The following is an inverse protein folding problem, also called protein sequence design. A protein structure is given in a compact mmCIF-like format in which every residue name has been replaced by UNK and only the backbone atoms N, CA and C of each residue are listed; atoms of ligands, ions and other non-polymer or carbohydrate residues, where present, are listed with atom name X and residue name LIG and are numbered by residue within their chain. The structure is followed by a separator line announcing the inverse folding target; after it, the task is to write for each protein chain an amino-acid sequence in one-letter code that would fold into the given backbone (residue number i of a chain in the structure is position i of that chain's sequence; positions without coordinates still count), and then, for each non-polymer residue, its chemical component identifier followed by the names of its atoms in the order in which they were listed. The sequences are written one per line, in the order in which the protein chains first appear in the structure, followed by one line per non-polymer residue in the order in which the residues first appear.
data_IF_098309862207
#
_entry.id   IF_098309862207
#
_cell.length_a   1.000
_cell.length_b   1.000
_cell.length_c   1.000
_cell.angle_alpha   90.00
_cell.angle_beta   90.00
_cell.angle_gamma   90.00
#
_symmetry.space_group_name_H-M   'P 1'
#
loop_
_entity.id
_entity.type
_entity.pdbx_description
1 polymer ?
#
# COMPACT_ATOMS: atom_id res chain seq x y z
N UNK A 1 0.60 -47.99 46.07
CA UNK A 1 0.93 -47.97 44.91
C UNK A 1 0.25 -47.19 43.67
N UNK A 2 0.84 -46.40 43.21
CA UNK A 2 0.05 -45.47 42.06
C UNK A 2 1.39 -45.02 41.08
N UNK A 3 0.64 -45.64 39.83
CA UNK A 3 1.38 -45.92 38.44
C UNK A 3 1.33 -44.62 38.19
N UNK A 4 3.02 -44.01 37.99
CA UNK A 4 3.50 -43.08 37.06
C UNK A 4 2.64 -42.87 35.63
N UNK A 5 1.93 -42.13 35.50
CA UNK A 5 2.10 -41.96 33.48
C UNK A 5 2.91 -40.64 33.14
N UNK A 6 3.63 -41.22 32.33
CA UNK A 6 4.62 -40.36 31.41
C UNK A 6 4.28 -39.20 30.75
N UNK A 7 5.12 -38.26 30.76
CA UNK A 7 4.61 -36.98 30.07
C UNK A 7 5.46 -37.15 28.41
N UNK A 8 4.46 -37.53 27.13
CA UNK A 8 4.81 -37.78 26.05
C UNK A 8 4.54 -35.95 25.42
N UNK A 9 6.32 -35.77 25.82
CA UNK A 9 6.41 -34.18 25.42
C UNK A 9 6.65 -34.11 23.62
N UNK A 10 5.24 -33.35 22.84
CA UNK A 10 4.87 -33.22 21.91
C UNK A 10 5.81 -32.04 21.83
N UNK A 11 6.90 -32.15 20.68
CA UNK A 11 7.72 -30.42 20.23
C UNK A 11 7.11 -29.59 19.51
N UNK A 12 6.84 -28.16 20.12
CA UNK A 12 6.18 -27.21 19.64
C UNK A 12 6.24 -26.66 17.98
N UNK A 13 7.27 -27.60 17.20
CA UNK A 13 7.86 -27.13 16.23
C UNK A 13 7.12 -27.93 15.19
N UNK A 14 6.26 -27.87 15.51
CA UNK A 14 5.48 -28.78 13.77
C UNK A 14 4.32 -28.23 13.45
N UNK A 15 3.86 -26.68 13.83
CA UNK A 15 3.03 -25.84 13.15
C UNK A 15 3.39 -24.53 12.58
N UNK A 16 4.32 -24.92 11.45
CA UNK A 16 4.66 -24.17 10.45
C UNK A 16 3.44 -24.12 9.43
N UNK A 17 1.57 -23.36 10.11
CA UNK A 17 0.87 -22.77 9.43
C UNK A 17 1.20 -20.96 9.53
N UNK A 18 1.88 -20.62 8.12
CA UNK A 18 1.35 -19.17 8.07
C UNK A 18 0.25 -19.45 7.52
N UNK A 19 -0.77 -18.36 7.46
CA UNK A 19 -2.07 -17.84 6.73
C UNK A 19 -3.34 -19.05 7.93
N UNK A 20 -3.43 -17.90 8.13
CA UNK A 20 -4.99 -17.34 8.73
C UNK A 20 -6.11 -18.71 9.40
N UNK A 21 -6.06 -18.61 10.53
CA UNK A 21 -7.39 -18.95 11.44
C UNK A 21 -7.52 -17.96 12.39
N UNK A 22 -8.91 -16.96 11.64
CA UNK A 22 -9.72 -16.20 12.50
C UNK A 22 -10.28 -17.31 13.43
N UNK A 23 -10.42 -16.87 14.63
CA UNK A 23 -11.30 -16.59 15.64
C UNK A 23 -11.61 -14.74 16.06
N UNK A 24 -12.97 -14.90 15.01
CA UNK A 24 -13.77 -13.72 15.41
C UNK A 24 -14.20 -13.80 16.59
N UNK A 25 -12.87 -13.01 17.62
CA UNK A 25 -12.93 -12.42 19.14
C UNK A 25 -13.07 -10.90 18.37
N UNK A 26 -13.84 -9.95 17.87
CA UNK A 26 -13.87 -9.00 17.64
C UNK A 26 -13.80 -8.37 19.08
N UNK A 27 -13.09 -8.19 19.57
CA UNK A 27 -12.58 -6.77 20.82
C UNK A 27 -13.20 -5.85 19.92
N UNK A 28 -14.70 -5.47 20.69
CA UNK A 28 -15.30 -4.51 20.12
C UNK A 28 -14.57 -3.43 20.98
N UNK A 29 -14.23 -2.71 20.08
CA UNK A 29 -14.02 -0.99 20.56
C UNK A 29 -12.45 -0.88 20.82
N UNK A 30 -11.76 -1.18 19.95
CA UNK A 30 -10.32 -0.82 19.90
C UNK A 30 -10.30 0.64 18.83
N UNK A 31 -10.65 1.72 19.42
CA UNK A 31 -10.61 3.08 18.59
C UNK A 31 -8.96 3.13 17.97
N UNK A 32 -8.35 2.37 18.29
CA UNK A 32 -7.23 2.74 17.44
C UNK A 32 -6.44 1.04 17.76
N UNK A 33 -7.05 0.23 16.34
CA UNK A 33 -6.32 -1.03 16.37
C UNK A 33 -4.90 -0.75 15.68
N UNK A 34 -4.24 0.40 15.24
CA UNK A 34 -2.67 0.48 15.15
C UNK A 34 -1.81 1.35 15.58
N UNK A 35 -2.61 1.58 16.98
CA UNK A 35 -1.89 2.21 17.64
C UNK A 35 -0.95 3.40 17.04
N UNK A 36 -1.64 4.37 16.65
CA UNK A 36 -1.11 5.20 15.94
C UNK A 36 -1.17 6.76 16.14
N UNK A 37 -1.85 6.67 17.30
CA UNK A 37 -2.22 8.37 18.25
C UNK A 37 -1.54 7.90 18.97
N UNK A 38 -0.56 7.35 19.49
CA UNK A 38 0.73 6.84 20.39
C UNK A 38 1.10 8.26 21.47
N UNK A 39 1.10 9.44 20.36
CA UNK A 39 1.95 10.45 20.23
C UNK A 39 1.13 11.66 21.14
N UNK A 40 -0.06 11.42 20.94
CA UNK A 40 -1.50 12.45 20.92
C UNK A 40 -2.06 12.29 22.39
N UNK A 41 -1.37 11.02 23.09
CA UNK A 41 -1.40 10.49 24.57
C UNK A 41 -0.94 12.12 25.62
N UNK A 42 -1.81 12.81 26.05
CA UNK A 42 -1.75 13.97 26.97
C UNK A 42 -1.93 13.13 28.30
N UNK A 43 -0.72 12.29 29.19
CA UNK A 43 -0.72 12.22 30.28
C UNK A 43 -0.76 13.00 31.30
N UNK A 44 -1.72 13.09 32.27
CA UNK A 44 -1.66 14.23 33.41
C UNK A 44 0.09 14.12 33.89
N UNK A 45 0.77 12.71 34.42
CA UNK A 45 1.90 13.38 34.88
C UNK A 45 3.09 13.70 33.80
N UNK A 46 2.86 13.90 32.77
CA UNK A 46 3.73 14.50 31.57
C UNK A 46 3.15 15.94 31.66
N UNK A 47 2.18 16.57 31.99
CA UNK A 47 1.79 17.96 31.75
C UNK A 47 2.20 18.65 33.28
N UNK A 48 1.96 18.24 34.23
CA UNK A 48 2.27 18.69 35.80
C UNK A 48 3.64 18.13 36.32
N UNK A 49 4.25 17.03 35.64
CA UNK A 49 5.58 16.48 35.96
C UNK A 49 6.24 17.55 37.19
N UNK A 50 5.90 17.31 38.56
CA UNK A 50 7.02 17.62 39.54
C UNK A 50 7.84 17.39 39.78
N UNK A 51 9.12 17.94 39.81
CA UNK A 51 10.96 17.94 39.73
C UNK A 51 10.56 17.08 40.91
N UNK A 52 12.17 16.29 41.16
CA UNK A 52 12.42 15.01 42.03
C UNK A 52 12.65 15.71 43.49
N UNK A 53 12.80 17.60 43.48
CA UNK A 53 13.07 17.99 44.66
C UNK A 53 11.61 18.15 45.47
N UNK A 54 10.38 18.83 45.02
CA UNK A 54 9.37 19.46 45.73
C UNK A 54 8.05 18.41 45.67
N UNK A 55 7.95 17.56 46.03
CA UNK A 55 6.43 16.87 46.41
C UNK A 55 5.67 17.11 46.99
N UNK A 56 4.06 17.02 46.46
CA UNK A 56 3.05 17.38 47.03
C UNK A 56 2.39 16.17 47.79
N UNK A 57 1.44 16.40 48.79
CA UNK A 57 0.88 15.18 49.26
C UNK A 57 0.81 14.41 48.63
N UNK A 58 0.71 12.84 48.92
CA UNK A 58 0.07 12.03 48.23
C UNK A 58 -1.57 12.04 47.27
N UNK A 59 -2.30 12.57 48.32
CA UNK A 59 -3.66 12.97 48.78
C UNK A 59 -4.30 13.90 47.57
N UNK A 60 -3.48 15.53 47.23
CA UNK A 60 -3.57 16.10 46.51
C UNK A 60 -2.79 15.76 45.03
N UNK A 61 -2.28 15.02 45.18
CA UNK A 61 -1.52 14.24 43.96
C UNK A 61 -2.48 13.07 43.07
N UNK A 62 -2.90 12.65 44.20
CA UNK A 62 -4.90 11.30 43.25
C UNK A 62 -5.40 11.97 43.26
N UNK A 63 -5.87 13.69 44.14
CA UNK A 63 -7.15 13.87 43.15
C UNK A 63 -6.67 15.03 42.04
N UNK A 64 -6.38 15.42 42.19
CA UNK A 64 -5.54 16.69 40.64
C UNK A 64 -5.42 15.23 38.98
N UNK A 65 -5.07 14.03 39.72
CA UNK A 65 -4.91 13.48 38.60
C UNK A 65 -6.60 13.06 37.90
N UNK A 66 -6.93 12.41 39.06
CA UNK A 66 -8.20 11.71 39.14
C UNK A 66 -9.31 13.39 38.53
N UNK A 67 -9.09 14.45 38.87
CA UNK A 67 -10.25 15.78 38.35
C UNK A 67 -9.32 15.88 36.89
N UNK A 68 -8.60 15.60 36.54
CA UNK A 68 -7.94 16.17 35.29
C UNK A 68 -8.65 14.84 34.03
N UNK A 69 -8.37 14.24 34.33
CA UNK A 69 -9.04 12.98 33.47
C UNK A 69 -9.83 12.63 33.33
N UNK A 70 -10.65 13.63 34.29
CA UNK A 70 -12.14 13.27 34.13
C UNK A 70 -12.83 14.35 33.38
N UNK A 71 -12.07 15.39 33.80
CA UNK A 71 -12.61 16.88 33.08
C UNK A 71 -11.90 16.67 31.04
N UNK A 72 -10.68 16.21 31.02
CA UNK A 72 -10.47 16.06 29.53
C UNK A 72 -11.19 15.31 28.86
N UNK A 73 -11.08 13.78 29.44
CA UNK A 73 -12.63 13.15 28.91
C UNK A 73 -13.70 14.00 29.23
N UNK A 74 -13.90 14.32 29.68
CA UNK A 74 -15.54 15.26 29.52
C UNK A 74 -15.72 16.26 28.29
N UNK A 75 -14.82 17.28 28.37
CA UNK A 75 -14.46 18.34 27.55
C UNK A 75 -14.23 17.96 26.06
N UNK A 76 -13.44 16.31 25.55
CA UNK A 76 -13.44 15.90 24.71
C UNK A 76 -14.86 15.14 24.00
N UNK A 77 -15.54 14.52 24.84
CA UNK A 77 -17.11 13.97 24.70
C UNK A 77 -18.03 15.12 24.67
N UNK A 78 -18.02 16.27 25.29
CA UNK A 78 -18.67 17.33 24.89
C UNK A 78 -18.57 17.72 23.55
N UNK A 79 -17.32 18.48 22.91
CA UNK A 79 -17.03 18.86 21.70
C UNK A 79 -17.16 17.81 20.42
N UNK A 80 -17.17 16.59 20.67
CA UNK A 80 -17.19 15.53 19.89
C UNK A 80 -18.37 15.24 19.30
N UNK A 81 -19.76 15.28 20.39
CA UNK A 81 -21.22 14.96 20.36
C UNK A 81 -21.23 16.74 19.46
N UNK A 82 -20.85 17.61 19.99
CA UNK A 82 -21.39 19.02 19.01
C UNK A 82 -20.66 18.99 17.50
N UNK A 83 -19.75 19.03 17.65
CA UNK A 83 -19.06 19.24 16.59
C UNK A 83 -18.93 17.95 15.78
N UNK A 84 -18.97 16.87 15.94
CA UNK A 84 -18.85 15.49 15.72
C UNK A 84 -19.79 15.32 14.31
N UNK A 85 -20.93 15.65 14.12
CA UNK A 85 -22.22 15.98 13.17
C UNK A 85 -22.03 17.06 12.73
N UNK A 86 -21.66 17.90 13.57
CA UNK A 86 -21.43 19.47 12.40
C UNK A 86 -20.39 19.25 11.18
N UNK A 87 -19.35 18.32 11.68
CA UNK A 87 -18.21 18.44 11.15
C UNK A 87 -18.83 17.29 9.55
N UNK A 88 -19.20 16.11 9.88
CA UNK A 88 -19.67 14.83 9.27
C UNK A 88 -21.00 15.61 8.33
N UNK A 89 -21.91 16.56 8.51
CA UNK A 89 -22.45 17.52 7.99
C UNK A 89 -22.07 18.34 6.53
N UNK A 90 -20.83 19.09 7.45
CA UNK A 90 -20.36 19.84 6.37
C UNK A 90 -19.60 18.95 5.08
N UNK A 91 -18.98 17.96 5.67
CA UNK A 91 -18.49 16.98 4.71
C UNK A 91 -19.44 16.11 3.65
N UNK A 92 -20.34 15.77 3.97
CA UNK A 92 -21.62 15.39 3.19
C UNK A 92 -21.80 16.34 1.96
N UNK A 93 -22.12 17.30 2.56
CA UNK A 93 -22.17 18.49 1.73
C UNK A 93 -21.36 18.92 0.26
N UNK A 94 -19.93 18.59 1.01
CA UNK A 94 -18.76 18.97 0.25
C UNK A 94 -18.39 17.37 -0.58
N UNK A 95 -19.18 16.29 -0.12
CA UNK A 95 -19.45 15.61 -1.16
C UNK A 95 -20.09 14.78 -2.11
N UNK A 96 -21.56 15.85 -1.62
CA UNK A 96 -22.52 15.33 -2.77
C UNK A 96 -22.31 16.70 -3.71
N UNK A 97 -21.46 18.24 -3.56
CA UNK A 97 -21.25 18.59 -4.63
C UNK A 97 -20.32 18.43 -5.48
N UNK A 98 -19.29 17.86 -4.73
CA UNK A 98 -18.35 17.11 -5.67
C UNK A 98 -18.47 16.00 -6.09
N UNK A 99 -19.57 14.85 -5.79
CA UNK A 99 -20.40 14.25 -6.78
C UNK A 99 -21.34 14.82 -7.85
N UNK A 100 -22.00 15.91 -7.54
CA UNK A 100 -22.56 16.69 -8.56
C UNK A 100 -21.65 16.82 -9.81
N UNK A 101 -20.32 17.41 -9.18
CA UNK A 101 -19.48 18.38 -10.27
C UNK A 101 -18.96 17.25 -10.83
N UNK A 102 -18.79 16.19 -10.58
CA UNK A 102 -17.91 14.78 -11.46
C UNK A 102 -18.86 14.25 -12.10
N UNK A 103 -20.37 13.93 -12.16
CA UNK A 103 -21.16 13.41 -13.16
C UNK A 103 -21.20 14.51 -14.27
N UNK A 104 -21.78 15.50 -13.69
CA UNK A 104 -22.45 16.74 -14.74
C UNK A 104 -21.01 17.14 -15.22
N UNK A 105 -19.88 17.90 -15.12
CA UNK A 105 -19.06 18.23 -15.59
C UNK A 105 -17.74 17.16 -15.82
N UNK A 106 -17.21 16.75 -14.88
CA UNK A 106 -16.17 15.17 -15.02
C UNK A 106 -16.37 14.65 -16.09
N UNK A 107 -17.42 13.98 -16.17
CA UNK A 107 -17.82 12.87 -17.12
C UNK A 107 -17.54 13.56 -18.90
N UNK A 108 -18.52 14.87 -18.67
CA UNK A 108 -18.78 15.14 -20.28
C UNK A 108 -16.91 15.92 -21.18
N UNK A 109 -16.39 16.53 -19.45
CA UNK A 109 -15.06 16.55 -19.99
C UNK A 109 -13.86 15.64 -19.97
N UNK A 110 -14.16 14.35 -19.37
CA UNK A 110 -13.36 13.25 -20.25
C UNK A 110 -13.61 12.78 -21.41
N UNK A 111 -14.89 12.85 -21.44
CA UNK A 111 -15.62 12.48 -22.98
C UNK A 111 -14.62 13.36 -23.90
N UNK A 112 -14.88 14.85 -23.78
CA UNK A 112 -14.39 15.64 -24.75
C UNK A 112 -12.64 15.41 -24.73
N UNK A 113 -11.75 15.18 -23.83
CA UNK A 113 -10.59 15.32 -23.94
C UNK A 113 -10.40 13.62 -24.50
N UNK A 114 -11.05 12.73 -24.27
CA UNK A 114 -10.84 11.78 -24.71
C UNK A 114 -10.69 11.59 -26.36
N UNK A 115 -11.74 12.68 -27.24
CA UNK A 115 -11.97 13.01 -28.06
C UNK A 115 -10.98 13.79 -28.68
N UNK A 116 -9.86 14.45 -28.24
CA UNK A 116 -9.06 15.43 -28.48
C UNK A 116 -7.66 14.28 -28.47
N UNK A 117 -7.67 13.67 -27.17
CA UNK A 117 -6.47 12.68 -27.12
C UNK A 117 -6.81 11.67 -28.98
N UNK A 118 -7.86 11.16 -29.06
CA UNK A 118 -8.07 9.94 -30.55
C UNK A 118 -7.61 11.28 -31.53
N UNK A 119 -8.07 12.74 -31.48
CA UNK A 119 -7.17 13.01 -33.10
C UNK A 119 -5.81 13.35 -32.46
N UNK A 120 -5.25 13.67 -31.89
CA UNK A 120 -3.87 13.82 -31.58
C UNK A 120 -3.22 12.46 -31.44
N UNK A 121 -3.38 11.60 -31.33
CA UNK A 121 -3.21 10.69 -31.72
C UNK A 121 -3.15 9.91 -32.81
N UNK A 122 -3.88 10.36 -33.51
CA UNK A 122 -4.42 9.78 -35.44
C UNK A 122 -3.04 11.32 -35.68
N UNK A 123 -2.77 12.16 -35.41
CA UNK A 123 -2.50 12.90 -35.97
C UNK A 123 -0.88 12.87 -35.78
N UNK A 124 -0.23 12.18 -34.79
CA UNK A 124 1.03 12.11 -34.16
C UNK A 124 0.91 10.62 -35.23
N UNK A 125 0.08 9.98 -35.24
CA UNK A 125 0.43 8.41 -35.99
C UNK A 125 0.93 8.64 -37.48
N UNK A 126 0.03 9.37 -37.97
CA UNK A 126 0.30 10.25 -39.53
C UNK A 126 1.62 10.66 -39.74
N UNK A 127 1.91 11.67 -38.56
CA UNK A 127 3.37 12.04 -38.74
C UNK A 127 4.40 10.94 -38.13
N UNK A 128 4.23 10.39 -38.06
CA UNK A 128 5.57 9.22 -37.65
C UNK A 128 5.74 7.99 -38.99
N UNK A 129 4.21 7.86 -39.42
CA UNK A 129 4.66 6.97 -40.20
C UNK A 129 4.29 7.71 -42.04
N UNK A 130 4.51 9.13 -42.01
CA UNK A 130 5.04 10.05 -42.92
C UNK A 130 6.81 10.38 -42.80
N UNK A 131 6.78 10.34 -41.42
CA UNK A 131 8.57 10.66 -41.48
C UNK A 131 9.49 9.45 -40.79
N UNK A 132 8.77 8.78 -39.78
CA UNK A 132 10.04 7.93 -39.01
C UNK A 132 9.44 6.47 -39.97
N UNK A 133 8.22 5.97 -40.21
CA UNK A 133 8.08 4.97 -40.82
C UNK A 133 8.95 4.67 -42.39
N UNK A 134 9.47 5.58 -43.09
CA UNK A 134 10.26 5.51 -44.84
C UNK A 134 11.70 5.33 -44.02
N UNK A 135 11.95 5.93 -43.16
CA UNK A 135 13.03 6.15 -42.42
C UNK A 135 13.88 5.22 -42.09
N UNK A 136 12.85 4.20 -41.05
CA UNK A 136 13.20 2.97 -40.54
C UNK A 136 12.78 2.07 -41.27
N UNK A 137 11.92 2.08 -42.20
CA UNK A 137 12.30 1.03 -43.37
C UNK A 137 13.31 0.82 -44.38
N UNK A 138 14.01 1.93 -44.99
CA UNK A 138 15.67 2.64 -45.50
C UNK A 138 16.40 1.68 -44.51
N UNK A 139 16.74 2.48 -43.55
CA UNK A 139 17.33 1.75 -42.15
C UNK A 139 17.89 0.53 -42.43
N UNK A 140 16.27 -0.60 -42.18
CA UNK A 140 16.45 -2.14 -42.46
C UNK A 140 16.76 -2.32 -43.72
N UNK A 141 16.43 -1.86 -44.71
CA UNK A 141 17.02 -2.49 -45.92
C UNK A 141 18.09 -2.21 -45.88
N UNK A 142 18.97 -1.20 -45.27
CA UNK A 142 20.16 -0.95 -45.46
C UNK A 142 21.25 -2.42 -44.47
N UNK A 143 20.44 -2.50 -43.58
CA UNK A 143 21.25 -3.41 -42.58
C UNK A 143 20.77 -4.86 -43.01
N UNK A 144 19.52 -5.17 -43.75
CA UNK A 144 19.46 -6.28 -44.56
C UNK A 144 20.38 -7.02 -45.66
N UNK A 145 21.15 -5.82 -46.42
CA UNK A 145 21.73 -6.05 -47.40
C UNK A 145 23.52 -6.51 -46.66
N UNK A 146 23.42 -6.38 -45.34
CA UNK A 146 24.75 -6.48 -44.69
C UNK A 146 24.08 -8.28 -43.61
N UNK A 147 23.27 -8.62 -44.24
CA UNK A 147 22.98 -10.31 -44.02
C UNK A 147 24.32 -11.37 -43.89
N UNK A 148 25.29 -11.26 -42.91
CA UNK A 148 26.49 -12.61 -42.83
C UNK A 148 25.81 -13.61 -42.88
N UNK A 149 25.91 -14.86 -43.75
CA UNK A 149 25.52 -15.95 -43.91
C UNK A 149 26.61 -16.60 -42.96
N UNK A 150 26.97 -17.34 -42.12
CA UNK A 150 27.55 -17.74 -41.05
C UNK A 150 27.96 -19.00 -42.43
N UNK A 151 28.01 -19.39 -43.40
CA UNK A 151 28.88 -20.89 -43.89
C UNK A 151 29.91 -21.37 -42.89
N UNK A 152 29.46 -22.31 -41.69
CA UNK A 152 30.27 -22.88 -41.43
C UNK A 152 31.07 -23.63 -41.90
N UNK A 153 32.24 -23.43 -42.15
CA UNK A 153 33.67 -23.82 -42.52
C UNK A 153 34.01 -25.17 -41.90
N UNK A 154 33.83 -26.41 -42.17
CA UNK A 154 33.93 -27.02 -41.47
C UNK A 154 35.53 -27.40 -41.51
N UNK A 155 35.96 -26.98 -40.02
CA UNK A 155 37.21 -26.85 -39.64
C UNK A 155 37.08 -28.43 -38.54
N UNK A 156 37.17 -29.47 -39.26
CA UNK A 156 37.61 -30.53 -38.45
C UNK A 156 38.13 -31.51 -39.77
N UNK A 157 38.93 -32.08 -39.95
CA UNK A 157 39.70 -32.56 -39.63
C UNK A 157 39.66 -33.88 -38.92
N UNK A 158 38.62 -35.16 -39.53
CA UNK A 158 38.12 -35.63 -39.66
C UNK A 158 38.62 -36.81 -40.68
N UNK A 159 39.81 -37.26 -41.22
CA UNK A 159 40.17 -38.78 -41.70
C UNK A 159 40.28 -39.69 -40.89
N UNK A 160 39.62 -40.28 -40.84
CA UNK A 160 39.78 -42.03 -41.00
C UNK A 160 39.45 -42.99 -41.20
N UNK A 161 39.65 -43.68 -41.81
CA UNK A 161 39.19 -45.26 -42.07
C UNK A 161 37.83 -45.49 -43.09
N UNK A 162 38.17 -45.96 -44.20
CA UNK A 162 37.38 -46.64 -45.10
C UNK A 162 37.04 -47.88 -44.82
N UNK A 163 35.29 -48.54 -44.89
CA UNK A 163 35.07 -49.82 -45.03
C UNK A 163 34.89 -50.59 -46.22
N UNK A 164 36.04 -51.42 -46.50
CA UNK A 164 35.05 -52.06 -47.64
C UNK A 164 34.38 -52.60 -48.02
N UNK A 165 33.90 -53.20 -49.13
CA UNK A 165 33.01 -54.20 -50.10
C UNK A 165 31.84 -54.26 -49.52
N UNK A 166 30.60 -54.64 -50.55
CA UNK A 166 30.95 -55.39 -51.78
C UNK A 166 30.74 -54.67 -53.10
#
# INVERSE_FOLDING_TARGET
MVIQMNKVSIPADALGLHHSTLPTTIVPDSRDPLQINGHIQATWSSVVGEPEGLRSPEWAWKFSGEVFSFIQAATYRFFVIILGPLLSFLAAIHFGILHFLQIWFLRPILKFFHVVFAFTRSFIEITLNGTVGPFVETAGLFCSRFRVRHQRVYDAKDEPAYPFII
#
